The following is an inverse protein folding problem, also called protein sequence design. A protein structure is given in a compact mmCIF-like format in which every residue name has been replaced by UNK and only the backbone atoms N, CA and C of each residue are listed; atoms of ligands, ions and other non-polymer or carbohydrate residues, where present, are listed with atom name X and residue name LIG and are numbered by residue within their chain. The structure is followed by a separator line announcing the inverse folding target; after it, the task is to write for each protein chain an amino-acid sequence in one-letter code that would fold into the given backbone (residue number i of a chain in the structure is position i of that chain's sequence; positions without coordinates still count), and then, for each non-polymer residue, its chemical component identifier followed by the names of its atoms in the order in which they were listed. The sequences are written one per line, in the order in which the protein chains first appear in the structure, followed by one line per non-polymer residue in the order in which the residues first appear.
data_IF_661383268807
#
_entry.id   IF_661383268807
#
_cell.length_a   1.000
_cell.length_b   1.000
_cell.length_c   1.000
_cell.angle_alpha   90.00
_cell.angle_beta   90.00
_cell.angle_gamma   90.00
#
_symmetry.space_group_name_H-M   'P 1'
#
loop_
_entity.id
_entity.type
_entity.pdbx_description
1 polymer ?
#
# COMPACT_ATOMS: atom_id res chain seq x y z
N UNK A 1 -11.65 6.76 8.00
CA UNK A 1 -12.29 5.87 6.82
C UNK A 1 -13.02 5.98 5.84
N UNK A 2 -12.84 7.66 5.50
CA UNK A 2 -12.96 7.71 4.07
C UNK A 2 -12.15 7.96 3.05
N UNK A 3 -10.43 7.48 3.42
CA UNK A 3 -9.74 7.14 2.51
C UNK A 3 -9.99 5.81 1.89
N UNK A 4 -10.20 5.25 2.51
CA UNK A 4 -10.43 3.65 2.39
C UNK A 4 -11.51 3.37 1.79
N UNK A 5 -12.71 3.85 2.04
CA UNK A 5 -13.84 4.20 1.55
C UNK A 5 -13.84 4.97 -0.10
N UNK A 6 -13.07 6.07 -0.23
CA UNK A 6 -12.60 6.13 -1.72
C UNK A 6 -11.52 5.58 -2.61
N UNK A 7 -10.49 4.46 -2.05
CA UNK A 7 -9.59 3.45 -2.50
C UNK A 7 -10.86 2.31 -2.70
N UNK A 8 -11.47 2.15 -2.11
CA UNK A 8 -12.50 0.90 -2.37
C UNK A 8 -13.73 1.14 -3.59
N UNK A 9 -13.66 2.37 -3.87
CA UNK A 9 -14.77 3.22 -4.82
C UNK A 9 -14.18 2.98 -6.02
N UNK A 10 -12.57 3.19 -6.34
CA UNK A 10 -11.27 3.16 -7.35
C UNK A 10 -11.74 1.46 -8.01
N UNK A 11 -11.68 1.18 -6.83
CA UNK A 11 -11.47 -0.30 -7.12
C UNK A 11 -12.89 -1.25 -7.47
N UNK A 12 -13.81 -0.84 -7.79
CA UNK A 12 -15.13 -0.84 -7.89
C UNK A 12 -15.95 -1.87 -6.51
N UNK A 13 -14.93 -1.83 -5.72
CA UNK A 13 -15.23 -2.79 -4.19
C UNK A 13 -16.16 -1.83 -3.41
N UNK A 14 -16.87 -2.71 -2.40
CA UNK A 14 -17.75 -2.32 -1.04
C UNK A 14 -16.47 -1.70 -0.22
N UNK A 15 -16.73 -1.37 0.69
CA UNK A 15 -15.78 -1.55 2.25
C UNK A 15 -15.34 -2.69 2.66
N UNK A 16 -16.63 -3.30 2.86
CA UNK A 16 -16.80 -4.34 3.55
C UNK A 16 -15.89 -5.30 2.80
N UNK A 17 -15.81 -5.61 1.27
CA UNK A 17 -14.93 -6.22 0.43
C UNK A 17 -13.48 -6.26 0.83
N UNK A 18 -13.57 -4.39 0.27
CA UNK A 18 -12.48 -3.87 0.37
C UNK A 18 -10.90 -4.32 2.06
N UNK A 19 -11.90 -4.14 3.07
CA UNK A 19 -11.17 -4.40 3.96
C UNK A 19 -10.65 -6.30 4.13
N UNK A 20 -11.94 -6.85 3.68
CA UNK A 20 -11.47 -8.60 3.48
C UNK A 20 -10.46 -8.52 2.52
N UNK A 21 -10.14 -8.06 1.38
CA UNK A 21 -9.25 -8.22 0.18
C UNK A 21 -8.13 -7.56 0.52
N UNK A 22 -8.08 -6.46 1.86
CA UNK A 22 -6.83 -5.44 1.13
C UNK A 22 -6.34 -5.64 2.80
N UNK A 23 -7.03 -5.61 3.97
CA UNK A 23 -6.35 -5.37 5.05
C UNK A 23 -5.62 -6.09 5.96
N UNK A 24 -4.93 -5.68 6.62
CA UNK A 24 -4.52 -6.68 7.77
C UNK A 24 -4.83 -6.84 8.96
N UNK A 25 -5.67 -8.01 9.12
CA UNK A 25 -6.80 -8.55 10.39
C UNK A 25 -5.97 -8.56 11.30
N UNK A 26 -4.70 -8.40 11.39
CA UNK A 26 -3.97 -8.58 12.79
C UNK A 26 -3.89 -6.66 13.30
N UNK A 27 -3.61 -6.17 12.46
CA UNK A 27 -4.16 -4.64 13.36
C UNK A 27 -5.02 -4.20 13.53
N UNK A 28 -4.66 -3.89 15.51
CA UNK A 28 -5.51 -3.19 16.07
C UNK A 28 -6.00 -2.12 15.92
N UNK A 29 -6.03 -1.39 15.30
CA UNK A 29 -6.49 0.12 14.75
C UNK A 29 -7.48 0.10 15.00
N UNK A 30 -8.61 1.01 15.46
CA UNK A 30 -10.10 1.61 15.17
C UNK A 30 -10.19 2.55 14.15
N UNK A 31 -8.88 3.44 14.23
CA UNK A 31 -9.16 4.91 13.68
C UNK A 31 -8.08 4.37 12.26
N UNK A 32 -7.52 3.41 12.07
CA UNK A 32 -6.17 3.56 11.41
C UNK A 32 -6.51 2.06 10.09
N UNK A 33 -6.43 2.01 9.19
CA UNK A 33 -6.45 0.60 8.41
C UNK A 33 -5.00 0.35 7.94
N UNK A 34 -4.38 -0.86 8.20
CA UNK A 34 -2.99 -1.47 7.75
C UNK A 34 -3.39 -1.68 6.35
N UNK A 35 -2.89 -1.88 5.40
CA UNK A 35 -3.00 -2.67 4.34
C UNK A 35 -1.81 -3.99 4.45
N UNK A 36 -2.46 -5.22 3.79
CA UNK A 36 -1.89 -6.23 4.49
C UNK A 36 -0.80 -6.59 3.07
N UNK A 37 0.43 -7.38 3.70
CA UNK A 37 1.63 -7.43 3.01
C UNK A 37 1.54 -8.93 2.21
N UNK A 38 1.84 -9.28 1.06
CA UNK A 38 2.66 -10.00 0.79
C UNK A 38 3.82 -10.69 0.67
N UNK A 39 4.12 -11.79 -0.10
CA UNK A 39 5.83 -12.26 0.06
C UNK A 39 6.60 -10.95 -0.73
N UNK A 40 6.43 -10.10 -1.40
CA UNK A 40 7.26 -8.78 -1.95
C UNK A 40 6.80 -7.70 -1.57
N UNK A 41 6.18 -7.51 -0.06
CA UNK A 41 5.69 -6.02 0.07
C UNK A 41 4.59 -6.00 0.15
N UNK A 42 4.20 -4.45 -0.62
CA UNK A 42 2.37 -4.13 -0.75
C UNK A 42 2.05 -4.73 -1.32
N UNK A 43 0.41 -5.03 -1.15
CA UNK A 43 -0.35 -6.39 -1.81
C UNK A 43 -0.65 -5.20 -3.31
N UNK A 44 -0.44 -4.06 -3.34
CA UNK A 44 -0.46 -2.88 -4.36
C UNK A 44 0.82 -2.82 -5.14
N UNK A 45 1.98 -3.72 -4.85
CA UNK A 45 3.24 -3.26 -5.49
C UNK A 45 2.99 -4.66 -7.06
N UNK A 46 2.73 -4.26 -8.30
CA UNK A 46 2.85 -4.79 -9.01
C UNK A 46 4.13 -4.88 -9.77
N UNK A 47 4.49 -6.39 -10.53
CA UNK A 47 5.63 -6.16 -11.45
C UNK A 47 5.35 -5.23 -12.79
N UNK A 48 5.70 -4.49 -13.05
CA UNK A 48 6.28 -3.61 -14.42
C UNK A 48 7.16 -4.60 -15.46
N UNK A 49 7.15 -3.68 -16.63
CA UNK A 49 7.94 -3.85 -17.32
C UNK A 49 9.64 -3.68 -17.21
N UNK A 50 10.70 -4.60 -17.12
CA UNK A 50 11.96 -4.59 -16.65
C UNK A 50 12.59 -4.20 -15.63
N UNK A 51 11.86 -5.09 -14.38
CA UNK A 51 12.06 -5.11 -13.29
C UNK A 51 11.59 -3.86 -11.91
N UNK A 52 10.44 -3.05 -13.24
CA UNK A 52 10.58 -1.71 -11.91
C UNK A 52 8.77 -2.02 -11.60
N UNK A 53 9.27 -2.02 -10.14
CA UNK A 53 7.60 -2.71 -9.34
C UNK A 53 7.20 -1.03 -9.45
N UNK A 54 5.88 -1.24 -10.14
CA UNK A 54 4.99 -0.10 -9.84
C UNK A 54 3.27 -0.02 -9.40
N UNK A 55 2.69 0.90 -8.08
CA UNK A 55 1.99 0.94 -7.61
C UNK A 55 0.29 0.85 -8.43
N UNK A 56 -0.02 -0.32 -8.22
CA UNK A 56 -1.32 -0.51 -8.97
C UNK A 56 -2.22 0.38 -8.59
N UNK A 57 -2.52 0.98 -7.84
CA UNK A 57 -3.51 2.15 -7.32
C UNK A 57 -2.96 3.63 -7.34
N UNK A 58 -1.60 3.73 -7.64
CA UNK A 58 -0.74 5.08 -7.97
C UNK A 58 -1.50 6.26 -8.10
N UNK A 59 -2.48 6.55 -8.94
CA UNK A 59 -2.83 7.98 -8.96
C UNK A 59 -4.07 8.30 -7.57
N UNK A 60 -4.65 7.01 -7.12
CA UNK A 60 -5.56 6.95 -6.45
C UNK A 60 -4.71 6.39 -4.61
N UNK A 61 -3.36 6.68 -4.19
CA UNK A 61 -2.78 5.77 -3.41
C UNK A 61 -3.04 7.37 -2.03
N UNK A 62 -2.93 6.60 -0.84
CA UNK A 62 -3.29 6.78 0.39
C UNK A 62 -2.42 7.81 0.84
N UNK A 63 -2.93 9.43 1.45
CA UNK A 63 -2.03 10.20 1.83
C UNK A 63 -0.25 9.46 2.42
N UNK A 64 -0.84 8.48 3.26
CA UNK A 64 0.74 7.89 3.44
C UNK A 64 1.44 7.33 2.59
N UNK A 65 1.31 7.00 1.53
CA UNK A 65 2.29 6.67 0.79
C UNK A 65 2.54 7.64 -0.23
N UNK A 66 1.43 8.82 -0.42
CA UNK A 66 2.21 10.04 -1.38
C UNK A 66 3.18 11.05 0.05
N UNK A 67 3.07 11.07 1.08
CA UNK A 67 3.82 11.66 1.85
C UNK A 67 5.36 11.09 2.50
N UNK A 68 5.23 9.61 1.71
CA UNK A 68 6.47 9.36 1.66
C UNK A 68 7.63 9.80 1.50
N UNK A 69 8.50 9.98 1.72
CA UNK A 69 9.94 10.42 1.05
C UNK A 69 10.90 9.77 1.58
N UNK A 70 11.78 8.94 0.50
CA UNK A 70 12.39 8.56 0.57
C UNK A 70 13.82 9.41 1.22
N UNK A 71 14.67 8.29 2.01
CA UNK A 71 15.76 8.83 2.75
C UNK A 71 16.56 7.72 3.21
N UNK A 72 17.74 7.97 3.76
CA UNK A 72 18.91 7.18 4.01
C UNK A 72 18.56 6.61 5.30
N UNK A 73 17.16 7.22 6.26
CA UNK A 73 16.37 7.05 7.67
C UNK A 73 15.86 5.84 7.45
N UNK A 74 14.94 5.56 6.42
CA UNK A 74 14.60 4.09 6.38
C UNK A 74 15.23 3.34 5.94
N UNK A 75 15.15 1.87 6.33
CA UNK A 75 16.36 1.00 6.17
C UNK A 75 15.69 0.42 4.74
N UNK A 76 14.96 -0.12 4.55
CA UNK A 76 14.40 -0.13 3.06
C UNK A 76 15.24 0.46 1.85
N UNK A 77 15.47 2.10 2.18
CA UNK A 77 16.27 2.45 1.47
C UNK A 77 17.68 2.72 1.25
N UNK A 78 18.30 2.27 2.71
CA UNK A 78 19.92 1.36 2.41
C UNK A 78 20.15 0.05 2.25
N UNK A 79 19.19 -0.99 2.23
CA UNK A 79 19.18 -1.82 1.83
C UNK A 79 19.21 -2.09 0.35
N UNK A 80 18.30 -1.10 -0.24
CA UNK A 80 18.28 -0.80 -2.18
C UNK A 80 19.47 -0.46 -2.15
N UNK A 81 20.38 0.03 -1.61
CA UNK A 81 22.15 0.68 -2.16
C UNK A 81 23.16 -0.37 -1.86
N UNK A 82 22.89 -1.54 -1.29
CA UNK A 82 23.35 -2.47 -1.00
C UNK A 82 23.69 -3.76 -2.44
N UNK A 83 24.91 -3.80 -3.29
CA UNK A 83 25.80 -4.17 -4.22
C UNK A 83 24.57 -5.45 -4.47
#
# INVERSE_FOLDING_TARGET
MDEAQRIAGHLSLSLEEFKQKYADKRWPGQRTMLIRHNENGCIFLGRGVDNLSLCTIHDFKPQACRDYQPSLKHRECREGLQP
#
